data_IF_512809404012
#
_entry.id   IF_512809404012
#
_cell.length_a   1.000
_cell.length_b   1.000
_cell.length_c   1.000
_cell.angle_alpha   90.00
_cell.angle_beta   90.00
_cell.angle_gamma   90.00
#
_symmetry.space_group_name_H-M   'P 1'
#
loop_
_entity.id
_entity.type
_entity.pdbx_description
1 polymer ?
#
# COMPACT_ATOMS: atom_id res chain seq x y z
N UNK A 1 -48.01 -27.66 70.73
CA UNK A 1 -46.57 -27.90 70.25
C UNK A 1 -47.01 -27.33 68.72
N UNK A 2 -45.92 -26.19 68.40
CA UNK A 2 -46.04 -25.23 68.08
C UNK A 2 -44.74 -25.37 66.89
N UNK A 3 -45.09 -25.87 65.95
CA UNK A 3 -44.11 -25.73 64.94
C UNK A 3 -43.62 -24.78 64.30
N UNK A 4 -42.13 -23.79 64.64
CA UNK A 4 -41.77 -22.27 63.89
C UNK A 4 -41.07 -23.17 62.44
N UNK A 5 -41.64 -22.56 61.28
CA UNK A 5 -41.13 -22.40 60.36
C UNK A 5 -40.20 -21.64 60.04
N UNK A 6 -38.76 -21.37 59.85
CA UNK A 6 -37.58 -20.72 59.58
C UNK A 6 -37.98 -20.56 58.05
N UNK A 7 -38.27 -19.78 57.75
CA UNK A 7 -37.60 -19.15 55.97
C UNK A 7 -36.19 -18.63 56.00
N UNK A 8 -35.48 -19.30 55.36
CA UNK A 8 -34.20 -18.69 55.05
C UNK A 8 -34.23 -18.13 53.48
N UNK A 9 -34.07 -17.44 53.74
CA UNK A 9 -33.93 -16.19 52.44
C UNK A 9 -32.47 -15.96 52.10
N UNK A 10 -31.47 -17.24 51.06
CA UNK A 10 -30.70 -16.90 50.51
C UNK A 10 -30.73 -15.61 49.42
N UNK A 11 -29.80 -14.86 49.73
CA UNK A 11 -29.97 -13.27 49.17
C UNK A 11 -28.30 -14.17 48.15
N UNK A 12 -28.64 -14.40 46.81
CA UNK A 12 -27.68 -14.77 46.02
C UNK A 12 -27.07 -12.98 45.68
N UNK A 13 -25.90 -12.93 46.18
CA UNK A 13 -24.82 -11.98 45.76
C UNK A 13 -24.55 -12.34 44.42
N UNK A 14 -25.47 -12.03 43.58
CA UNK A 14 -24.85 -11.98 41.99
C UNK A 14 -23.92 -11.20 41.77
N UNK A 15 -22.34 -11.62 42.29
CA UNK A 15 -20.94 -10.65 41.68
C UNK A 15 -21.16 -10.96 40.53
N UNK A 16 -21.58 -9.80 39.73
CA UNK A 16 -21.56 -9.29 38.34
C UNK A 16 -20.03 -9.51 37.67
N UNK A 17 -19.42 -10.55 37.49
CA UNK A 17 -17.88 -10.22 37.40
C UNK A 17 -18.25 -9.08 35.77
N UNK A 18 -17.19 -7.90 36.32
CA UNK A 18 -17.60 -6.52 35.41
C UNK A 18 -16.63 -7.22 34.58
N UNK A 19 -17.20 -7.15 33.07
CA UNK A 19 -16.54 -7.50 31.88
C UNK A 19 -15.33 -6.31 31.62
N UNK A 20 -14.32 -6.84 31.18
CA UNK A 20 -13.07 -6.05 31.39
C UNK A 20 -13.28 -5.43 29.77
N UNK A 21 -12.94 -4.17 29.94
CA UNK A 21 -12.54 -3.34 28.16
C UNK A 21 -11.99 -4.68 27.59
N UNK A 22 -12.07 -4.57 26.15
CA UNK A 22 -11.76 -5.23 24.98
C UNK A 22 -11.34 -4.18 23.90
N UNK A 23 -10.00 -4.12 23.39
CA UNK A 23 -9.40 -3.35 22.52
C UNK A 23 -9.03 -4.49 21.51
N UNK A 24 -9.12 -4.11 19.81
CA UNK A 24 -8.59 -4.46 19.01
C UNK A 24 -7.02 -4.90 19.49
N UNK A 25 -6.78 -5.64 18.74
CA UNK A 25 -4.98 -5.93 18.67
C UNK A 25 -4.39 -4.82 18.53
N UNK A 26 -4.62 -4.12 17.09
CA UNK A 26 -3.69 -2.89 16.43
C UNK A 26 -3.81 -1.72 17.86
N UNK A 27 -4.59 -1.86 19.14
CA UNK A 27 -4.53 -0.60 19.78
C UNK A 27 -3.90 -1.29 21.05
N UNK A 28 -2.73 -0.94 21.22
CA UNK A 28 -1.59 -1.46 22.34
C UNK A 28 -0.56 -0.62 22.17
N UNK A 29 0.36 -0.71 23.28
CA UNK A 29 2.03 -0.09 23.07
C UNK A 29 2.69 -0.48 22.30
N UNK A 30 3.54 0.41 22.05
CA UNK A 30 4.12 0.78 20.71
C UNK A 30 3.40 1.52 19.68
N UNK A 31 2.41 1.61 19.42
CA UNK A 31 1.50 1.94 18.54
C UNK A 31 1.60 3.36 18.28
N UNK A 32 1.84 3.83 17.16
CA UNK A 32 1.63 5.20 16.75
C UNK A 32 0.25 5.65 15.98
N UNK A 33 -0.01 6.80 17.10
CA UNK A 33 -1.14 7.57 16.36
C UNK A 33 -1.10 8.18 15.24
N UNK A 34 -1.60 8.67 14.56
CA UNK A 34 -1.59 10.01 13.41
C UNK A 34 -1.54 11.56 14.17
N UNK A 35 -0.72 12.13 13.58
CA UNK A 35 -0.63 13.71 14.16
C UNK A 35 -1.62 14.56 13.62
N UNK A 36 -2.32 15.60 14.62
CA UNK A 36 -2.65 16.73 13.80
C UNK A 36 -4.20 16.46 13.17
N UNK A 37 -4.47 15.02 13.90
CA UNK A 37 -6.45 14.18 13.90
C UNK A 37 -6.78 14.12 14.80
N UNK A 38 -8.40 13.77 14.56
CA UNK A 38 -9.30 13.46 15.11
C UNK A 38 -8.80 11.68 15.15
N UNK A 39 -8.42 10.98 15.85
CA UNK A 39 -8.09 9.36 16.08
C UNK A 39 -9.04 8.49 16.54
N UNK A 40 -9.59 7.73 15.90
CA UNK A 40 -10.45 6.49 15.96
C UNK A 40 -9.75 5.39 16.68
N UNK A 41 -10.55 5.56 18.61
CA UNK A 41 -10.47 4.23 19.42
C UNK A 41 -11.02 3.21 19.16
N UNK A 42 -11.23 2.50 19.12
CA UNK A 42 -12.72 1.42 19.74
C UNK A 42 -12.37 0.20 19.87
N UNK A 43 -13.56 -0.13 20.98
CA UNK A 43 -13.11 -1.35 21.64
C UNK A 43 -14.84 -2.14 21.91
N UNK A 44 -15.05 -2.72 22.74
CA UNK A 44 -16.20 -3.84 23.41
C UNK A 44 -15.83 -3.20 24.80
N UNK A 45 -16.95 -3.22 25.35
CA UNK A 45 -17.08 -3.35 27.10
C UNK A 45 -18.49 -4.08 26.91
N UNK A 46 -19.11 -4.16 28.40
CA UNK A 46 -20.47 -4.13 28.96
C UNK A 46 -21.41 -3.80 28.26
N UNK A 47 -22.36 -4.03 28.00
CA UNK A 47 -23.67 -3.07 26.77
C UNK A 47 -24.01 -2.03 27.65
N UNK A 48 -24.13 -0.54 27.04
CA UNK A 48 -24.68 0.43 27.82
C UNK A 48 -23.51 0.89 28.73
N UNK A 49 -22.51 0.19 28.83
CA UNK A 49 -21.44 0.23 29.89
C UNK A 49 -20.74 2.20 29.75
N UNK A 50 -20.62 3.18 30.47
CA UNK A 50 -19.57 4.00 30.20
C UNK A 50 -18.37 3.70 30.17
N UNK A 51 -17.76 4.41 28.89
CA UNK A 51 -16.21 4.09 28.38
C UNK A 51 -15.66 5.20 28.51
N UNK A 52 -14.75 5.51 29.38
CA UNK A 52 -13.63 6.91 29.40
C UNK A 52 -12.12 6.71 28.41
N UNK A 53 -11.83 7.48 27.63
CA UNK A 53 -10.44 7.55 27.23
C UNK A 53 -9.77 8.87 27.45
N UNK A 54 -8.65 8.47 28.42
CA UNK A 54 -8.12 9.63 29.17
C UNK A 54 -6.66 9.69 28.55
N UNK A 55 -5.64 10.34 28.01
CA UNK A 55 -4.30 10.81 27.21
C UNK A 55 -3.16 11.81 28.55
N UNK A 56 -2.32 11.49 28.15
CA UNK A 56 -1.23 12.47 29.17
C UNK A 56 -1.25 13.87 28.10
N UNK A 57 -1.66 13.75 26.84
CA UNK A 57 -1.22 15.27 26.11
C UNK A 57 -2.77 15.99 26.32
N UNK A 58 -3.77 15.46 27.21
CA UNK A 58 -4.73 16.59 28.09
C UNK A 58 -5.88 15.76 26.79
N UNK A 59 -5.78 15.45 26.03
CA UNK A 59 -7.00 15.29 25.17
C UNK A 59 -7.66 14.09 26.20
N UNK A 60 -9.47 13.98 25.68
CA UNK A 60 -9.92 12.78 25.96
C UNK A 60 -11.14 12.45 25.49
N UNK A 61 -11.87 11.61 25.24
CA UNK A 61 -13.37 11.19 25.35
C UNK A 61 -13.95 10.03 26.45
N UNK A 62 -15.70 10.35 25.86
CA UNK A 62 -16.43 9.57 26.89
C UNK A 62 -17.52 9.08 26.40
N UNK A 63 -17.78 7.71 26.14
CA UNK A 63 -19.27 6.96 25.66
C UNK A 63 -19.39 6.33 26.01
N UNK A 64 -20.74 6.10 25.71
CA UNK A 64 -21.14 4.36 26.02
C UNK A 64 -21.61 3.17 25.31
N UNK A 65 -21.40 2.18 25.08
CA UNK A 65 -21.03 0.96 24.27
C UNK A 65 -22.79 0.66 23.86
N UNK A 66 -22.83 0.32 22.45
CA UNK A 66 -23.60 -0.03 21.95
C UNK A 66 -24.66 -1.11 22.62
N UNK A 67 -25.54 -1.79 22.07
CA UNK A 67 -26.05 -3.01 22.63
C UNK A 67 -25.99 -4.19 22.74
N UNK A 68 -24.79 -4.49 21.54
CA UNK A 68 -23.62 -5.27 21.20
C UNK A 68 -22.53 -4.92 21.97
N UNK A 69 -22.24 -3.79 22.89
CA UNK A 69 -21.37 -3.93 23.73
C UNK A 69 -20.09 -2.82 22.88
N UNK A 70 -20.39 -2.32 21.57
CA UNK A 70 -19.04 -1.86 20.83
C UNK A 70 -19.21 -0.26 21.06
N UNK A 71 -17.71 0.18 21.11
CA UNK A 71 -17.90 1.28 21.29
C UNK A 71 -16.90 2.19 20.76
N UNK A 72 -16.88 3.72 19.84
CA UNK A 72 -15.93 4.00 19.42
C UNK A 72 -15.60 5.84 19.78
N UNK A 73 -14.71 5.84 19.76
CA UNK A 73 -14.75 7.46 19.83
C UNK A 73 -13.27 8.41 19.07
N UNK A 74 -13.67 9.82 19.11
CA UNK A 74 -12.41 10.46 18.29
C UNK A 74 -11.87 11.16 19.58
N UNK A 75 -10.55 10.61 19.29
CA UNK A 75 -9.84 11.70 19.90
C UNK A 75 -8.44 12.58 19.47
N UNK A 76 -8.18 13.83 19.82
CA UNK A 76 -7.63 15.18 18.89
C UNK A 76 -6.02 14.46 19.49
N UNK A 77 -5.21 14.33 18.33
CA UNK A 77 -3.38 14.47 18.85
C UNK A 77 -3.11 15.35 18.27
N UNK A 78 -2.04 15.52 19.24
CA UNK A 78 -0.91 17.27 18.54
C UNK A 78 -0.31 17.18 17.73
N UNK A 79 0.88 17.56 17.36
CA UNK A 79 1.83 17.55 15.90
C UNK A 79 2.79 16.11 16.78
N UNK A 80 3.46 15.49 16.03
CA UNK A 80 4.24 14.49 16.48
C UNK A 80 5.28 14.46 17.03
N UNK A 81 5.95 13.67 18.06
CA UNK A 81 6.71 13.85 18.77
C UNK A 81 7.93 12.46 19.43
N UNK A 82 8.72 12.47 19.30
CA UNK A 82 9.33 11.07 20.41
C UNK A 82 9.08 10.67 21.74
N UNK A 83 8.71 12.02 22.23
CA UNK A 83 8.27 11.56 23.54
C UNK A 83 6.99 10.57 23.72
N UNK A 84 7.44 9.23 24.44
CA UNK A 84 6.64 8.29 25.05
C UNK A 84 5.05 8.88 25.24
N UNK A 85 4.07 8.94 24.85
CA UNK A 85 2.55 9.19 25.22
C UNK A 85 2.19 7.83 26.60
N UNK A 86 0.99 8.26 27.35
CA UNK A 86 0.43 7.44 27.66
C UNK A 86 -1.17 7.44 27.13
N UNK A 87 -2.10 6.43 27.21
CA UNK A 87 -3.34 6.53 26.85
C UNK A 87 -4.17 5.58 27.90
N UNK A 88 -5.34 5.60 28.30
CA UNK A 88 -5.67 4.69 29.54
C UNK A 88 -7.29 4.43 29.09
N UNK A 89 -7.62 3.83 29.07
CA UNK A 89 -9.31 3.20 28.96
C UNK A 89 -9.54 2.65 30.20
N UNK A 90 -11.00 2.96 30.22
CA UNK A 90 -11.93 2.68 31.93
C UNK A 90 -13.26 2.41 31.18
N UNK A 91 -13.38 1.36 31.71
CA UNK A 91 -15.06 0.91 31.91
C UNK A 91 -14.92 -0.36 32.78
N UNK A 92 -15.84 -0.42 33.95
CA UNK A 92 -15.37 -0.74 34.81
C UNK A 92 -14.16 -1.67 35.55
N UNK A 93 -13.04 -1.82 34.41
CA UNK A 93 -11.85 -1.97 34.82
C UNK A 93 -11.14 -0.75 34.21
N UNK A 94 -9.57 -0.64 34.64
CA UNK A 94 -8.70 0.07 33.07
C UNK A 94 -7.55 -0.67 32.44
N UNK A 95 -7.35 -0.26 31.44
CA UNK A 95 -6.27 -0.77 30.82
C UNK A 95 -4.99 0.50 30.37
N UNK A 96 -3.89 0.61 29.96
CA UNK A 96 -3.09 1.59 30.24
C UNK A 96 -1.41 0.93 29.60
N UNK A 97 -1.67 1.82 28.14
CA UNK A 97 -0.54 1.94 27.32
C UNK A 97 0.62 3.22 27.40
N UNK A 98 1.52 3.24 28.10
CA UNK A 98 2.68 3.79 28.01
C UNK A 98 3.88 4.13 27.28
N UNK A 99 3.75 3.46 26.38
CA UNK A 99 4.42 3.32 25.05
C UNK A 99 3.54 3.82 23.46
N UNK A 100 2.72 4.87 23.45
CA UNK A 100 2.48 5.72 22.20
C UNK A 100 3.01 6.51 21.67
N UNK A 101 3.27 6.41 20.75
CA UNK A 101 3.87 7.65 19.88
C UNK A 101 2.66 8.38 18.69
N UNK A 102 3.42 9.69 18.90
CA UNK A 102 2.57 10.46 17.62
C UNK A 102 3.15 10.85 16.92
N UNK A 103 2.99 10.93 15.19
CA UNK A 103 3.84 10.77 14.34
C UNK A 103 3.07 10.87 13.00
N UNK A 104 3.66 10.19 11.85
CA UNK A 104 2.99 9.73 10.48
C UNK A 104 2.50 8.32 11.04
N UNK A 105 1.41 7.72 10.06
CA UNK A 105 0.73 6.91 10.12
C UNK A 105 0.03 6.16 8.63
N UNK A 106 0.77 5.15 7.90
CA UNK A 106 0.34 4.99 6.78
C UNK A 106 0.51 3.20 6.99
N UNK A 107 -0.98 3.02 6.14
CA UNK A 107 -1.49 1.45 5.56
C UNK A 107 -0.54 1.22 4.24
N UNK A 108 -0.08 0.03 4.42
CA UNK A 108 0.95 -0.57 3.29
C UNK A 108 0.01 -1.90 2.57
N UNK A 109 -0.60 -2.26 1.76
CA UNK A 109 -1.29 -3.30 1.96
C UNK A 109 -0.52 -3.95 -0.04
N UNK A 110 -1.15 -4.81 0.03
CA UNK A 110 -0.71 -5.70 -1.39
C UNK A 110 -0.86 -7.05 -1.44
N UNK A 111 0.21 -7.29 -2.64
CA UNK A 111 0.86 -8.81 -2.34
C UNK A 111 2.47 -9.06 -2.09
N UNK A 112 2.88 -10.38 -2.95
CA UNK A 112 4.66 -10.82 -2.21
C UNK A 112 5.68 -9.10 -2.13
N UNK A 113 5.77 -8.60 -3.34
CA UNK A 113 6.43 -7.56 -3.30
C UNK A 113 6.32 -6.05 -2.37
N UNK A 114 4.93 -6.01 -1.97
CA UNK A 114 4.73 -5.47 -0.51
C UNK A 114 5.28 -5.98 0.48
N UNK A 115 5.16 -7.41 0.90
CA UNK A 115 5.44 -8.13 1.79
C UNK A 115 6.60 -8.42 2.39
N UNK A 116 7.31 -8.39 1.13
CA UNK A 116 8.92 -8.97 1.04
C UNK A 116 9.75 -7.85 2.51
N UNK A 117 9.82 -8.91 3.51
CA UNK A 117 10.69 -8.05 4.41
C UNK A 117 12.34 -7.74 3.85
N UNK A 118 12.42 -6.67 4.81
CA UNK A 118 14.40 -6.32 4.69
C UNK A 118 15.25 -7.62 4.92
N UNK A 119 14.95 -9.03 5.48
CA UNK A 119 15.79 -9.97 5.74
C UNK A 119 15.29 -10.85 3.65
N UNK A 120 14.45 -10.56 3.09
CA UNK A 120 14.36 -11.07 1.99
C UNK A 120 13.70 -12.54 2.11
N UNK A 121 13.09 -12.91 0.85
CA UNK A 121 12.32 -14.41 0.72
C UNK A 121 13.89 -14.93 0.63
N UNK A 122 13.23 -16.54 0.46
CA UNK A 122 13.87 -17.35 -0.24
C UNK A 122 14.85 -17.28 -1.28
N UNK A 123 15.80 -17.24 -1.53
CA UNK A 123 16.57 -17.00 -2.77
C UNK A 123 16.59 -15.71 -3.64
N UNK A 124 15.72 -14.62 -2.73
CA UNK A 124 15.51 -13.43 -3.17
C UNK A 124 15.78 -12.25 -2.63
N UNK A 125 16.60 -11.87 -2.19
CA UNK A 125 17.51 -11.14 -1.21
C UNK A 125 17.49 -9.31 -1.77
N UNK A 126 17.26 -8.35 -0.55
CA UNK A 126 17.25 -7.46 -0.42
C UNK A 126 18.45 -6.20 -0.51
N UNK A 127 18.63 -5.60 -1.46
CA UNK A 127 20.40 -4.90 -1.58
C UNK A 127 20.36 -4.42 -0.28
N UNK A 128 21.48 -4.38 0.45
CA UNK A 128 22.17 -3.88 1.33
C UNK A 128 21.61 -4.55 2.72
N UNK A 129 20.60 -5.06 2.88
CA UNK A 129 19.65 -5.61 3.91
C UNK A 129 20.51 -6.14 5.44
N UNK A 130 21.77 -6.85 5.48
CA UNK A 130 23.06 -6.73 6.39
C UNK A 130 23.01 -5.41 7.03
N UNK A 131 23.51 -4.37 5.91
CA UNK A 131 23.90 -3.05 6.96
C UNK A 131 22.52 -2.42 7.52
N UNK A 132 21.40 -1.95 6.14
CA UNK A 132 20.34 -1.53 6.99
C UNK A 132 19.88 -1.83 8.48
N UNK A 133 19.76 -3.87 8.18
CA UNK A 133 19.22 -4.36 9.69
C UNK A 133 20.62 -3.70 11.00
N UNK A 134 21.86 -4.12 10.64
CA UNK A 134 22.82 -3.66 11.71
C UNK A 134 22.87 -2.29 12.12
N UNK A 135 22.07 -0.68 11.12
CA UNK A 135 21.96 0.05 12.07
C UNK A 135 20.41 0.58 11.78
N UNK A 136 19.86 -0.90 11.71
CA UNK A 136 18.25 -0.41 12.49
C UNK A 136 18.15 0.44 13.90
N UNK A 137 19.02 0.33 14.80
CA UNK A 137 19.07 0.48 15.93
C UNK A 137 18.86 1.53 16.57
N UNK A 138 19.86 2.53 15.40
CA UNK A 138 19.34 3.89 15.21
C UNK A 138 18.30 4.59 14.90
N UNK A 139 17.17 3.48 14.39
CA UNK A 139 15.64 4.49 13.97
C UNK A 139 15.04 3.38 15.09
N UNK A 140 15.57 3.17 16.38
CA UNK A 140 14.45 2.51 17.31
C UNK A 140 13.68 3.68 18.35
N UNK A 141 12.75 3.80 18.41
CA UNK A 141 11.55 4.67 19.00
C UNK A 141 11.02 5.56 17.94
N UNK A 142 11.68 5.63 17.01
CA UNK A 142 11.16 6.29 15.24
C UNK A 142 10.26 5.39 14.57
N UNK A 143 10.96 4.67 13.79
CA UNK A 143 10.13 3.94 13.11
C UNK A 143 9.67 2.17 13.66
N UNK A 144 8.31 2.41 13.46
CA UNK A 144 6.92 0.92 14.04
C UNK A 144 6.58 0.59 12.82
N UNK A 145 6.33 -1.11 13.33
CA UNK A 145 5.25 -1.09 12.18
C UNK A 145 4.45 -2.11 12.97
N UNK A 146 3.84 -2.93 12.34
CA UNK A 146 2.76 -3.86 13.12
C UNK A 146 2.69 -4.77 12.06
N UNK A 147 2.63 -5.82 11.63
CA UNK A 147 2.46 -6.85 10.14
C UNK A 147 1.12 -7.65 10.92
N UNK A 148 0.11 -7.45 9.80
CA UNK A 148 -1.50 -8.11 10.33
C UNK A 148 -1.23 -9.36 9.26
N UNK A 149 -0.83 -10.38 10.17
CA UNK A 149 -0.66 -11.91 10.05
C UNK A 149 -1.84 -12.19 9.05
N UNK A 150 -1.29 -13.02 8.11
CA UNK A 150 -2.39 -13.63 7.31
C UNK A 150 -3.64 -14.56 7.63
N UNK A 151 -4.45 -14.07 6.86
CA UNK A 151 -6.02 -14.64 7.39
C UNK A 151 -7.07 -14.64 6.46
N UNK A 152 -8.20 -15.49 6.65
CA UNK A 152 -9.00 -15.56 5.51
C UNK A 152 -10.52 -15.96 5.92
N UNK A 153 -11.36 -15.45 5.99
CA UNK A 153 -13.08 -15.58 6.12
C UNK A 153 -13.70 -15.08 5.05
N UNK A 154 -15.07 -15.91 4.87
CA UNK A 154 -15.84 -15.97 4.09
C UNK A 154 -16.84 -14.72 4.63
N UNK A 155 -16.66 -13.91 5.82
CA UNK A 155 -17.80 -13.10 6.20
C UNK A 155 -16.73 -12.35 6.65
N UNK A 156 -17.08 -10.74 7.00
CA UNK A 156 -16.33 -9.29 7.83
C UNK A 156 -16.04 -10.24 9.30
N UNK A 157 -14.74 -9.94 9.91
CA UNK A 157 -14.29 -10.12 10.62
C UNK A 157 -13.91 -8.65 11.81
N UNK A 158 -14.16 -9.18 13.05
CA UNK A 158 -14.11 -7.64 13.61
C UNK A 158 -12.81 -7.80 14.22
N UNK A 159 -11.76 -8.84 14.43
CA UNK A 159 -10.49 -8.94 14.94
C UNK A 159 -9.29 -9.66 14.08
N UNK A 160 -8.57 -8.87 14.27
CA UNK A 160 -7.50 -9.91 13.97
C UNK A 160 -6.30 -9.90 14.51
N UNK A 161 -4.74 -10.53 14.27
CA UNK A 161 -3.91 -10.79 15.43
C UNK A 161 -2.77 -9.41 14.57
N UNK A 162 -1.76 -8.82 15.47
CA UNK A 162 -0.99 -8.20 15.24
C UNK A 162 -1.24 -7.22 16.19
N UNK A 163 0.64 -7.28 16.40
CA UNK A 163 0.77 -6.12 17.85
C UNK A 163 2.12 -4.85 17.08
N UNK A 164 2.00 -3.60 17.52
CA UNK A 164 3.09 -2.77 17.37
C UNK A 164 4.45 -3.43 17.27
N UNK A 165 5.49 -2.60 17.11
CA UNK A 165 6.75 -3.17 16.96
C UNK A 165 7.75 -2.05 16.40
N UNK A 166 8.54 -1.71 17.82
CA UNK A 166 9.65 -0.82 17.66
C UNK A 166 10.95 -1.70 16.26
N UNK A 167 11.02 -0.80 15.26
CA UNK A 167 12.24 -1.19 14.75
C UNK A 167 13.79 -0.97 14.78
N UNK A 168 14.26 -2.05 15.56
CA UNK A 168 15.90 -2.54 16.08
C UNK A 168 16.28 -3.46 15.60
N UNK A 169 17.85 -3.24 15.85
CA UNK A 169 18.53 -4.86 15.11
C UNK A 169 17.73 -6.01 14.65
N UNK A 170 17.33 -6.24 16.28
CA UNK A 170 16.35 -7.67 16.40
C UNK A 170 14.96 -7.54 15.68
N UNK A 171 14.22 -6.83 15.05
CA UNK A 171 13.03 -6.61 14.95
C UNK A 171 12.78 -6.40 13.04
N UNK A 172 14.00 -5.45 12.56
CA UNK A 172 14.26 -4.84 11.03
C UNK A 172 14.45 -5.53 10.19
N UNK A 173 14.63 -6.85 10.30
CA UNK A 173 14.43 -8.12 9.16
C UNK A 173 13.07 -8.39 9.15
N UNK A 174 12.09 -8.24 9.90
CA UNK A 174 10.64 -8.63 9.56
C UNK A 174 9.51 -7.22 8.81
N UNK A 175 10.49 -6.31 9.32
CA UNK A 175 9.53 -5.35 8.65
C UNK A 175 9.92 -5.05 7.12
N UNK A 176 8.32 -4.92 6.37
CA UNK A 176 8.68 -4.66 4.92
C UNK A 176 9.35 -3.97 4.32
N UNK A 177 10.26 -4.28 3.07
CA UNK A 177 11.18 -3.66 2.82
C UNK A 177 10.79 -2.01 2.08
N UNK A 178 9.73 -2.19 1.25
CA UNK A 178 9.43 -1.07 0.17
C UNK A 178 8.47 -0.05 1.36
N UNK A 179 8.21 -0.44 2.82
CA UNK A 179 7.06 0.09 3.86
C UNK A 179 8.43 1.22 4.46
N UNK A 180 9.48 0.25 5.18
CA UNK A 180 10.82 0.69 5.98
C UNK A 180 11.14 1.48 5.07
N UNK A 181 12.14 1.97 3.72
CA UNK A 181 12.44 2.67 3.01
C UNK A 181 11.71 3.56 3.04
N UNK A 182 10.49 3.79 2.18
CA UNK A 182 9.27 4.38 2.72
C UNK A 182 9.34 5.30 3.97
N UNK A 183 9.01 4.76 5.64
CA UNK A 183 9.13 5.35 6.29
C UNK A 183 10.38 5.98 7.09
N UNK A 184 11.83 5.33 6.55
CA UNK A 184 12.99 5.73 6.83
C UNK A 184 13.10 7.39 6.47
N UNK A 185 12.49 7.39 4.98
CA UNK A 185 12.73 8.72 4.32
C UNK A 185 11.75 9.49 4.78
N UNK A 186 10.58 9.49 5.42
CA UNK A 186 9.48 10.40 6.01
C UNK A 186 9.93 10.30 7.48
N UNK A 187 10.68 9.43 7.92
CA UNK A 187 10.82 10.27 9.39
C UNK A 187 11.79 11.39 9.50
N UNK A 188 12.95 10.82 8.12
CA UNK A 188 14.35 11.71 8.08
C UNK A 188 14.18 13.05 7.45
N UNK A 189 12.99 13.34 6.66
CA UNK A 189 12.51 14.96 6.18
C UNK A 189 11.51 14.92 7.37
N UNK A 190 10.90 14.53 7.66
CA UNK A 190 9.71 15.25 8.53
C UNK A 190 9.80 15.64 10.10
N UNK A 191 11.07 14.15 10.82
CA UNK A 191 11.50 14.83 11.86
C UNK A 191 10.28 14.13 12.81
N UNK A 192 9.83 13.01 12.50
CA UNK A 192 8.47 12.62 13.43
C UNK A 192 8.47 10.88 13.57
N UNK A 193 8.02 10.69 14.54
CA UNK A 193 8.24 9.04 14.08
C UNK A 193 7.17 8.59 13.43
N UNK A 194 7.42 7.26 12.64
CA UNK A 194 6.43 6.58 11.32
C UNK A 194 6.55 5.82 11.81
N UNK A 195 4.97 5.21 11.60
CA UNK A 195 4.13 3.59 11.62
C UNK A 195 3.55 3.26 10.51
N UNK A 196 3.86 2.15 10.25
CA UNK A 196 3.21 1.05 8.77
C UNK A 196 2.40 0.20 9.26
N UNK A 197 1.37 0.18 9.05
CA UNK A 197 0.15 -1.26 8.78
C UNK A 197 0.77 -1.58 7.55
N UNK A 198 1.92 -2.81 7.69
CA UNK A 198 1.74 -3.91 7.03
C UNK A 198 0.65 -4.83 6.73
N UNK A 199 -0.22 -4.65 6.02
CA UNK A 199 -1.71 -5.38 5.73
C UNK A 199 -1.40 -6.38 3.98
N UNK A 200 -0.48 -7.03 3.84
CA UNK A 200 0.34 -7.29 3.10
C UNK A 200 0.06 -9.48 2.48
N UNK A 201 0.11 -10.04 1.66
CA UNK A 201 -0.20 -11.15 1.64
C UNK A 201 -0.29 -11.74 0.14
N UNK A 202 1.21 -12.56 0.22
CA UNK A 202 1.72 -13.33 -1.28
C UNK A 202 1.10 -13.62 -2.25
N UNK A 203 1.08 -13.78 -3.92
CA UNK A 203 0.19 -13.93 -4.51
C UNK A 203 -1.05 -13.66 -4.68
N UNK A 204 -1.23 -12.47 -3.72
CA UNK A 204 -3.23 -12.24 -3.49
C UNK A 204 -3.54 -10.94 -4.71
N UNK A 205 -4.79 -11.44 -5.57
CA UNK A 205 -5.66 -10.68 -6.20
C UNK A 205 -5.86 -8.94 -5.84
N UNK A 206 -5.95 -8.21 -6.66
CA UNK A 206 -7.09 -7.22 -5.95
C UNK A 206 -8.26 -7.36 -5.40
N UNK A 207 -8.93 -8.42 -5.95
CA UNK A 207 -10.90 -8.79 -5.73
C UNK A 207 -9.94 -9.59 -3.98
N UNK A 208 -9.26 -9.88 -3.98
CA UNK A 208 -9.27 -10.70 -2.31
C UNK A 208 -9.40 -9.50 -1.58
N UNK A 209 -9.25 -8.34 -1.61
CA UNK A 209 -8.86 -6.96 -0.97
C UNK A 209 -10.57 -6.16 -0.89
N UNK A 210 -11.74 -6.52 -1.77
CA UNK A 210 -12.45 -6.15 -2.04
C UNK A 210 -13.95 -6.92 -1.22
N UNK A 211 -15.10 -6.31 -0.93
CA UNK A 211 -16.47 -7.04 -0.20
C UNK A 211 -17.04 -7.56 -1.58
N UNK A 212 -17.63 -8.39 -0.78
CA UNK A 212 -18.81 -9.24 -1.52
C UNK A 212 -19.52 -8.39 -2.58
N UNK A 213 -19.91 -7.35 -2.02
CA UNK A 213 -21.00 -6.55 -2.64
C UNK A 213 -20.51 -5.31 -3.75
N UNK A 214 -18.72 -5.21 -3.88
CA UNK A 214 -18.31 -4.39 -5.04
C UNK A 214 -17.97 -5.47 -5.62
N UNK A 215 -17.76 -6.83 -5.49
CA UNK A 215 -17.51 -7.85 -6.46
C UNK A 215 -18.28 -8.57 -7.22
N UNK A 216 -19.31 -8.17 -6.99
CA UNK A 216 -20.83 -8.55 -7.20
C UNK A 216 -21.15 -7.95 -8.66
N UNK A 217 -21.21 -6.73 -8.65
CA UNK A 217 -20.40 -6.08 -10.00
C UNK A 217 -20.11 -6.63 -10.99
N UNK A 218 -18.94 -7.78 -10.77
CA UNK A 218 -18.09 -8.15 -12.09
C UNK A 218 -18.83 -9.89 -12.06
N UNK A 219 -19.06 -9.87 -13.71
CA UNK A 219 -19.27 -10.80 -13.88
C UNK A 219 -18.30 -12.05 -14.11
N UNK A 220 -17.42 -12.09 -14.27
CA UNK A 220 -16.17 -12.73 -14.55
C UNK A 220 -15.74 -13.82 -13.19
N UNK A 221 -16.48 -13.00 -11.71
CA UNK A 221 -16.34 -13.59 -10.38
C UNK A 221 -17.43 -14.48 -10.09
N UNK A 222 -17.15 -15.91 -9.65
CA UNK A 222 -18.09 -16.54 -9.14
C UNK A 222 -17.35 -16.58 -7.54
N UNK A 223 -18.48 -16.16 -7.11
CA UNK A 223 -18.89 -16.18 -5.56
C UNK A 223 -19.16 -16.86 -4.56
N UNK A 224 -19.91 -17.86 -5.47
CA UNK A 224 -20.44 -19.34 -5.00
C UNK A 224 -19.57 -20.15 -3.73
N UNK A 225 -20.21 -20.49 -2.84
CA UNK A 225 -18.96 -21.19 -1.79
C UNK A 225 -18.02 -22.44 -2.84
N UNK A 226 -18.31 -22.94 -3.77
CA UNK A 226 -17.89 -23.68 -4.64
C UNK A 226 -16.73 -22.95 -5.64
N UNK A 227 -17.34 -21.82 -6.63
CA UNK A 227 -16.36 -20.44 -7.25
C UNK A 227 -15.30 -20.41 -5.99
N UNK A 228 -15.33 -20.33 -4.95
CA UNK A 228 -14.28 -19.55 -4.10
C UNK A 228 -13.64 -20.32 -3.55
N UNK A 229 -14.24 -21.90 -3.28
CA UNK A 229 -13.04 -22.89 -3.17
C UNK A 229 -12.31 -23.69 -3.86
N UNK A 230 -12.46 -23.24 -5.23
CA UNK A 230 -11.68 -24.11 -6.17
C UNK A 230 -10.14 -23.44 -6.43
N UNK A 231 -10.25 -22.31 -5.73
CA UNK A 231 -9.08 -21.05 -6.23
C UNK A 231 -8.37 -21.23 -4.62
N UNK A 232 -6.63 -21.33 -4.64
CA UNK A 232 -6.28 -21.23 -3.43
C UNK A 232 -6.38 -20.34 -2.70
N UNK A 233 -6.23 -20.02 -1.29
CA UNK A 233 -6.72 -19.52 -0.31
C UNK A 233 -6.26 -17.68 -0.98
N UNK A 234 -4.81 -17.71 -0.90
CA UNK A 234 -5.06 -16.22 -1.41
C UNK A 234 -4.80 -16.00 -2.61
N UNK A 235 -5.73 -16.36 -3.31
CA UNK A 235 -6.52 -16.01 -4.76
C UNK A 235 -8.16 -15.85 -4.54
N UNK A 236 -8.52 -16.27 -3.74
CA UNK A 236 -9.96 -16.60 -3.23
C UNK A 236 -10.36 -14.57 -3.22
N UNK A 237 -11.56 -14.42 -3.62
CA UNK A 237 -12.21 -12.87 -3.77
C UNK A 237 -12.30 -13.01 -1.92
N UNK A 238 -12.77 -11.75 -1.72
CA UNK A 238 -13.02 -10.61 -0.63
C UNK A 238 -12.25 -11.13 0.64
N UNK A 239 -11.78 -12.38 1.18
CA UNK A 239 -11.61 -12.99 2.20
C UNK A 239 -10.18 -12.73 2.68
N UNK A 240 -9.66 -11.54 2.29
CA UNK A 240 -8.60 -10.90 3.56
C UNK A 240 -8.89 -9.92 3.20
N UNK A 241 -9.83 -8.87 2.36
CA UNK A 241 -11.04 -7.80 2.89
C UNK A 241 -11.58 -7.93 4.32
N UNK A 242 -12.48 -9.12 4.41
CA UNK A 242 -12.61 -9.83 5.85
C UNK A 242 -11.97 -10.11 6.86
N UNK A 243 -10.94 -10.81 6.33
CA UNK A 243 -10.24 -11.07 7.74
C UNK A 243 -8.81 -10.40 8.36
N UNK A 244 -8.23 -9.44 7.38
CA UNK A 244 -7.21 -8.79 7.57
C UNK A 244 -7.21 -7.45 7.72
N UNK A 245 -8.23 -6.52 6.29
CA UNK A 245 -8.46 -5.45 6.12
C UNK A 245 -9.74 -4.45 7.20
N UNK A 246 -10.40 -5.30 7.03
CA UNK A 246 -11.93 -5.04 7.94
C UNK A 246 -11.45 -4.89 9.56
N UNK A 247 -11.16 -5.67 10.33
CA UNK A 247 -10.57 -5.93 11.51
C UNK A 247 -9.57 -4.38 11.84
N UNK A 248 -8.77 -3.65 10.83
CA UNK A 248 -7.79 -3.06 11.09
C UNK A 248 -8.75 -1.06 10.54
N UNK A 249 -10.01 -1.09 9.78
CA UNK A 249 -10.66 -0.07 8.65
C UNK A 249 -10.38 0.73 10.06
N UNK A 250 -10.46 1.94 9.97
CA UNK A 250 -10.52 3.08 10.66
C UNK A 250 -9.58 3.39 12.11
N UNK A 251 -8.35 2.23 11.43
CA UNK A 251 -7.20 2.73 12.21
C UNK A 251 -6.68 4.48 11.36
N UNK A 252 -7.02 5.40 12.04
CA UNK A 252 -6.31 6.64 11.70
C UNK A 252 -5.28 6.54 10.69
N UNK A 253 -4.93 6.55 9.66
CA UNK A 253 -4.20 6.60 8.93
C UNK A 253 -3.48 8.34 7.92
N UNK A 254 -2.52 8.44 7.46
CA UNK A 254 -2.31 9.57 6.22
C UNK A 254 -3.05 9.17 5.16
N UNK A 255 -2.72 7.90 4.49
CA UNK A 255 -3.12 6.94 3.36
C UNK A 255 -2.21 6.00 3.32
N UNK A 256 -2.75 5.39 1.75
CA UNK A 256 -2.72 3.64 1.46
C UNK A 256 -0.95 4.13 0.51
N UNK A 257 -0.41 2.84 0.98
CA UNK A 257 0.69 2.20 -0.33
C UNK A 257 0.15 0.70 -0.40
N UNK A 258 0.47 0.60 -1.47
CA UNK A 258 -0.27 -0.72 -2.23
C UNK A 258 0.65 -1.12 -3.45
N UNK A 259 1.42 -2.20 -3.31
CA UNK A 259 2.19 -2.91 -4.13
C UNK A 259 1.78 -4.33 -4.74
N UNK A 260 0.88 -4.28 -5.74
CA UNK A 260 0.64 -5.19 -6.06
C UNK A 260 0.13 -5.53 -8.28
N UNK A 261 -0.23 -6.46 -8.62
CA UNK A 261 -0.46 -6.62 -10.02
C UNK A 261 -0.10 -7.96 -10.63
N UNK A 262 0.98 -8.38 -9.96
CA UNK A 262 1.49 -9.71 -10.73
C UNK A 262 0.46 -10.93 -10.68
N UNK A 263 0.05 -11.00 -9.48
CA UNK A 263 -0.82 -12.03 -9.77
C UNK A 263 -2.74 -11.76 -10.95
N UNK A 264 -2.47 -10.75 -11.09
CA UNK A 264 -3.50 -10.13 -12.15
C UNK A 264 -3.32 -9.84 -13.79
N UNK A 265 -1.96 -10.27 -13.73
CA UNK A 265 -1.46 -10.20 -15.16
C UNK A 265 -2.32 -10.74 -16.74
N UNK A 266 -2.81 -12.13 -16.22
CA UNK A 266 -3.39 -12.60 -16.81
C UNK A 266 -5.34 -12.04 -16.69
N UNK A 267 -5.68 -10.75 -16.30
CA UNK A 267 -6.90 -10.55 -15.96
C UNK A 267 -6.45 -8.99 -16.20
N UNK A 268 -5.57 -8.24 -16.86
CA UNK A 268 -5.54 -6.72 -17.01
C UNK A 268 -6.30 -6.31 -17.75
N UNK A 269 -7.44 -6.74 -18.22
CA UNK A 269 -8.11 -5.66 -19.10
C UNK A 269 -9.03 -4.97 -18.05
N UNK A 270 -9.69 -5.35 -17.02
CA UNK A 270 -10.49 -4.69 -15.59
C UNK A 270 -9.92 -4.09 -14.99
N UNK A 271 -8.47 -4.44 -15.39
CA UNK A 271 -7.92 -4.28 -13.34
C UNK A 271 -7.91 -2.82 -12.99
N UNK A 272 -7.52 -1.81 -13.95
CA UNK A 272 -7.81 -0.13 -13.41
C UNK A 272 -8.71 -0.06 -12.68
N UNK A 273 -10.34 -0.38 -13.01
CA UNK A 273 -11.49 -0.14 -12.69
C UNK A 273 -11.83 -0.94 -11.97
N UNK A 274 -11.18 -2.28 -11.12
CA UNK A 274 -11.03 -2.82 -9.67
C UNK A 274 -9.93 -2.51 -8.85
N UNK A 275 -8.66 -1.58 -9.05
CA UNK A 275 -8.48 -1.21 -8.60
C UNK A 275 -8.91 0.31 -8.32
N UNK A 276 -9.60 0.98 -8.85
CA UNK A 276 -10.59 2.14 -8.82
C UNK A 276 -11.62 2.17 -7.83
N UNK A 277 -12.22 0.89 -7.99
CA UNK A 277 -13.28 0.57 -6.86
C UNK A 277 -13.02 -0.31 -5.69
N UNK A 278 -11.68 -1.02 -5.49
CA UNK A 278 -11.02 -1.45 -4.33
C UNK A 278 -11.11 -0.16 -3.26
N UNK A 279 -9.91 1.27 -3.82
CA UNK A 279 -10.05 2.75 -3.35
C UNK A 279 -10.59 2.97 -3.12
N UNK A 280 -12.19 3.40 -3.85
CA UNK A 280 -13.17 3.82 -2.97
C UNK A 280 -14.10 3.20 -1.77
N UNK A 281 -14.21 1.69 -1.94
CA UNK A 281 -14.22 0.81 -0.92
C UNK A 281 -13.54 1.13 0.92
N UNK A 282 -12.27 1.10 0.32
CA UNK A 282 -11.33 1.31 1.82
C UNK A 282 -11.33 3.06 1.79
N UNK A 283 -11.49 4.11 0.92
CA UNK A 283 -11.69 5.23 1.83
C UNK A 283 -13.04 5.47 2.03
N UNK A 284 -14.33 4.56 1.80
CA UNK A 284 -15.54 4.45 2.49
C UNK A 284 -15.43 4.09 3.69
N UNK A 285 -14.45 3.06 3.80
CA UNK A 285 -14.44 2.27 5.39
C UNK A 285 -13.76 2.83 5.92
N UNK A 286 -12.63 3.95 5.66
CA UNK A 286 -12.56 5.19 6.13
C UNK A 286 -12.86 6.60 6.93
N UNK A 287 -14.32 6.32 6.17
CA UNK A 287 -15.00 7.49 6.34
C UNK A 287 -14.50 8.85 5.73
N UNK A 288 -13.01 8.69 4.85
CA UNK A 288 -12.35 9.98 3.78
C UNK A 288 -12.01 9.36 2.58
N UNK A 289 -12.93 10.12 1.93
CA UNK A 289 -12.86 10.11 0.49
C UNK A 289 -11.52 10.24 -0.31
N UNK A 290 -10.53 11.63 0.29
CA UNK A 290 -9.72 11.91 0.40
C UNK A 290 -8.41 11.46 0.13
N UNK A 291 -8.38 9.91 1.19
CA UNK A 291 -7.03 10.08 1.44
C UNK A 291 -6.33 9.51 0.64
N UNK A 292 -4.92 10.01 0.42
CA UNK A 292 -4.19 9.55 -0.91
C UNK A 292 -4.05 8.12 -0.69
N UNK A 293 -3.39 7.61 -1.98
CA UNK A 293 -3.34 6.22 -2.86
C UNK A 293 -2.04 6.42 -3.87
N UNK A 294 -1.00 5.86 -3.01
CA UNK A 294 0.30 5.82 -3.71
C UNK A 294 0.67 4.16 -4.05
N UNK A 295 0.99 3.71 -5.46
CA UNK A 295 1.10 2.73 -5.79
C UNK A 295 2.01 2.27 -6.50
N UNK A 296 2.59 1.21 -6.65
CA UNK A 296 3.80 0.25 -7.58
C UNK A 296 3.59 0.26 -8.47
N UNK A 297 3.73 0.23 -9.91
CA UNK A 297 4.10 -0.77 -10.74
C UNK A 297 4.62 -1.90 -11.04
N UNK A 298 3.83 -2.87 -11.23
CA UNK A 298 4.59 -4.24 -11.44
C UNK A 298 6.06 -3.73 -11.72
N UNK A 299 7.38 -4.69 -11.42
CA UNK A 299 8.52 -4.88 -12.46
C UNK A 299 8.25 -5.44 -13.27
N UNK A 300 9.03 -5.48 -14.65
CA UNK A 300 9.71 -6.22 -14.95
C UNK A 300 9.98 -7.56 -14.83
N UNK A 301 9.13 -8.84 -15.27
CA UNK A 301 9.25 -10.95 -15.22
C UNK A 301 9.20 -10.96 -16.15
N UNK A 302 10.04 -12.06 -16.83
CA UNK A 302 9.27 -13.00 -17.90
C UNK A 302 8.35 -13.79 -17.65
N UNK A 303 7.04 -13.37 -17.54
CA UNK A 303 6.05 -13.93 -17.33
C UNK A 303 5.62 -14.80 -18.26
N UNK A 304 6.19 -14.87 -19.61
CA UNK A 304 6.33 -15.86 -21.19
C UNK A 304 4.99 -15.91 -21.49
N UNK A 305 3.94 -14.71 -21.45
CA UNK A 305 2.85 -14.88 -21.89
C UNK A 305 2.54 -13.55 -22.46
N UNK A 306 2.96 -12.54 -22.89
CA UNK A 306 3.45 -11.24 -23.36
C UNK A 306 2.01 -10.37 -22.26
N UNK A 307 0.86 -10.14 -21.33
CA UNK A 307 0.37 -9.54 -20.98
C UNK A 307 0.70 -8.60 -19.84
N UNK A 308 1.86 -9.02 -19.09
CA UNK A 308 2.09 -8.12 -18.20
C UNK A 308 2.68 -6.62 -18.29
N UNK A 309 2.69 -5.94 -19.70
CA UNK A 309 2.87 -5.05 -20.16
C UNK A 309 1.55 -4.17 -20.36
N UNK A 310 0.39 -4.85 -20.50
CA UNK A 310 -0.94 -4.95 -20.67
C UNK A 310 -1.59 -4.10 -19.29
N UNK A 311 -0.85 -5.21 -18.36
CA UNK A 311 -1.33 -4.87 -16.51
C UNK A 311 -0.41 -3.38 -16.23
N UNK A 312 1.08 -3.23 -16.78
CA UNK A 312 1.17 -1.97 -16.43
C UNK A 312 0.77 -0.65 -17.21
N UNK A 313 -0.01 -0.87 -18.39
CA UNK A 313 -0.50 0.11 -18.65
C UNK A 313 -1.50 0.08 -18.07
N UNK A 314 -2.49 -1.05 -17.68
CA UNK A 314 -3.90 -0.66 -17.12
C UNK A 314 -3.69 0.15 -15.36
N UNK A 315 -2.68 -0.40 -14.73
CA UNK A 315 -1.54 0.48 -13.82
C UNK A 315 -1.38 2.27 -14.12
N UNK A 316 -1.27 2.46 -15.21
CA UNK A 316 -0.78 3.56 -15.71
C UNK A 316 -2.17 4.36 -15.84
N UNK A 317 -2.75 3.78 -16.53
CA UNK A 317 -4.41 4.55 -16.71
C UNK A 317 -5.49 4.45 -15.11
N UNK A 318 -5.27 3.38 -14.24
CA UNK A 318 -5.73 3.84 -13.11
C UNK A 318 -6.03 5.34 -12.57
N UNK A 319 -4.74 6.04 -12.64
CA UNK A 319 -4.31 7.35 -11.74
C UNK A 319 -5.25 8.55 -12.29
N UNK A 320 -6.04 7.88 -13.71
CA UNK A 320 -7.14 8.82 -14.51
C UNK A 320 -8.74 8.44 -13.62
N UNK A 321 -8.59 6.95 -12.56
CA UNK A 321 -10.02 6.95 -12.22
C UNK A 321 -10.19 7.09 -10.59
N UNK A 322 -8.78 7.13 -10.42
CA UNK A 322 -8.38 7.83 -8.74
C UNK A 322 -8.30 8.67 -8.29
N UNK A 323 -8.89 9.40 -8.21
CA UNK A 323 -8.74 11.04 -7.77
C UNK A 323 -7.44 10.96 -6.30
N UNK A 324 -6.48 11.95 -6.40
CA UNK A 324 -5.96 11.79 -5.00
C UNK A 324 -4.96 10.67 -5.17
N UNK A 325 -4.47 9.80 -6.49
CA UNK A 325 -3.53 8.90 -6.07
C UNK A 325 -2.25 9.42 -7.05
N UNK A 326 -1.17 8.39 -6.91
CA UNK A 326 0.34 8.57 -8.15
C UNK A 326 0.91 7.30 -7.95
N UNK A 327 1.16 6.55 -9.29
CA UNK A 327 2.09 5.35 -9.78
C UNK A 327 3.65 5.45 -9.45
N UNK A 328 3.88 5.07 -8.70
CA UNK A 328 5.99 4.69 -9.27
C UNK A 328 6.25 4.19 -10.09
N UNK A 329 6.99 4.09 -11.35
CA UNK A 329 7.18 3.32 -12.30
C UNK A 329 8.80 2.42 -11.87
N UNK A 330 8.78 1.09 -11.65
CA UNK A 330 9.73 0.33 -11.21
C UNK A 330 10.64 -0.08 -12.81
N UNK A 331 10.52 0.27 -13.76
CA UNK A 331 11.02 -0.32 -14.65
C UNK A 331 12.71 -0.59 -14.95
N UNK A 332 13.49 0.66 -14.51
CA UNK A 332 15.18 0.63 -14.31
C UNK A 332 15.29 0.50 -12.88
N UNK A 333 14.69 -0.41 -12.35
CA UNK A 333 15.06 -1.42 -10.67
C UNK A 333 15.06 -2.64 -10.83
N UNK A 334 15.34 -3.31 -12.01
CA UNK A 334 15.84 -4.38 -12.25
C UNK A 334 16.93 -4.84 -13.09
N UNK A 335 17.62 -5.81 -12.40
CA UNK A 335 19.13 -6.22 -12.97
C UNK A 335 18.62 -7.44 -14.54
N UNK A 336 19.43 -7.59 -15.37
CA UNK A 336 19.45 -8.13 -16.49
C UNK A 336 19.13 -9.62 -15.92
N UNK A 337 19.93 -10.28 -15.06
CA UNK A 337 19.88 -11.57 -14.51
C UNK A 337 18.88 -11.95 -13.65
N UNK A 338 17.65 -10.95 -13.29
CA UNK A 338 16.81 -10.71 -12.52
C UNK A 338 15.25 -11.23 -13.30
N UNK A 339 15.46 -11.50 -14.80
CA UNK A 339 14.39 -12.01 -15.65
C UNK A 339 13.36 -12.84 -15.17
N UNK A 340 13.74 -13.88 -14.42
CA UNK A 340 13.89 -14.67 -13.58
C UNK A 340 13.17 -14.55 -12.22
N UNK A 341 13.09 -13.84 -11.89
CA UNK A 341 12.38 -13.26 -10.12
C UNK A 341 11.60 -12.38 -10.23
N UNK A 342 10.24 -12.74 -9.90
CA UNK A 342 9.16 -11.83 -9.88
C UNK A 342 9.23 -10.34 -8.65
N UNK A 343 10.52 -11.03 -7.69
CA UNK A 343 10.80 -10.40 -6.58
C UNK A 343 12.20 -9.50 -6.73
N UNK A 344 12.34 -8.36 -7.34
CA UNK A 344 13.09 -7.69 -7.52
C UNK A 344 14.34 -7.07 -6.40
N UNK A 345 15.41 -6.90 -6.08
CA UNK A 345 16.29 -7.27 -4.95
C UNK A 345 16.10 -5.34 -4.46
N UNK A 346 15.70 -4.49 -5.66
CA UNK A 346 15.69 -2.96 -4.75
C UNK A 346 14.80 -2.58 -4.74
N UNK A 347 14.91 -2.89 -3.54
CA UNK A 347 13.28 -2.23 -2.48
C UNK A 347 13.43 -0.47 -2.28
N UNK A 348 15.05 -0.50 -2.08
CA UNK A 348 15.17 0.67 -1.79
C UNK A 348 14.78 2.01 -2.19
N UNK A 349 14.92 1.77 -3.67
CA UNK A 349 14.43 3.17 -4.48
C UNK A 349 13.17 3.07 -4.72
N UNK A 350 12.14 1.85 -4.78
CA UNK A 350 10.43 1.79 -4.63
C UNK A 350 10.11 2.85 -3.73
N UNK A 351 10.26 2.50 -1.99
CA UNK A 351 10.17 3.06 -1.07
C UNK A 351 10.69 4.43 -0.91
N UNK A 352 11.74 4.98 -1.54
CA UNK A 352 12.22 6.37 -1.72
C UNK A 352 10.95 6.66 -2.73
N UNK A 353 10.83 6.40 -4.00
CA UNK A 353 9.57 7.05 -5.13
C UNK A 353 8.75 7.18 -4.59
N UNK A 354 7.90 6.25 -3.47
CA UNK A 354 6.77 6.30 -2.63
C UNK A 354 6.81 7.54 -1.72
N UNK A 355 7.81 7.49 -0.81
CA UNK A 355 8.20 8.43 -0.04
C UNK A 355 8.24 10.06 -1.12
N UNK A 356 9.21 10.05 -2.07
CA UNK A 356 9.00 11.66 -3.16
C UNK A 356 7.17 12.06 -3.22
N UNK A 357 6.48 10.73 -3.97
CA UNK A 357 5.46 10.97 -3.98
C UNK A 357 4.38 11.37 -3.04
N UNK A 358 4.67 11.24 -1.48
CA UNK A 358 4.35 11.32 -0.36
C UNK A 358 4.37 13.13 -0.35
N UNK A 359 5.65 13.53 -0.21
CA UNK A 359 6.62 14.79 0.47
C UNK A 359 5.75 15.99 -0.60
N UNK A 360 6.30 15.33 -2.13
CA UNK A 360 5.09 16.29 -3.01
C UNK A 360 4.07 16.25 -2.86
N UNK A 361 2.97 15.58 -2.63
CA UNK A 361 1.63 15.50 -3.24
C UNK A 361 0.82 15.95 -1.74
N UNK A 362 1.51 14.91 -0.64
CA UNK A 362 0.74 14.95 0.76
C UNK A 362 1.15 16.04 1.44
N UNK A 363 2.57 16.50 1.90
CA UNK A 363 3.25 17.35 2.51
C UNK A 363 3.83 18.87 2.10
N UNK A 364 3.26 18.62 0.92
CA UNK A 364 3.28 19.79 -0.18
C UNK A 364 4.71 20.53 -0.32
N UNK A 365 5.79 19.55 -0.59
CA UNK A 365 6.87 20.05 -0.87
C UNK A 365 7.49 19.81 -2.17
N UNK A 366 6.61 20.57 -2.92
CA UNK A 366 6.66 21.27 -4.86
C UNK A 366 7.93 20.96 -5.18
N UNK A 367 9.48 21.09 -4.27
CA UNK A 367 10.37 20.81 -4.92
C UNK A 367 10.82 19.66 -5.46
N UNK A 368 10.45 18.74 -5.18
CA UNK A 368 10.34 17.17 -4.53
C UNK A 368 9.88 16.58 -5.74
N UNK A 369 10.66 16.15 -7.18
CA UNK A 369 9.96 15.61 -8.43
C UNK A 369 9.58 14.27 -8.03
N UNK A 370 8.10 14.01 -8.29
CA UNK A 370 7.76 12.65 -8.21
C UNK A 370 7.19 11.80 -9.08
N UNK A 371 6.94 12.31 -10.25
CA UNK A 371 5.77 11.56 -10.89
C UNK A 371 7.16 11.32 -12.49
N UNK A 372 7.24 10.34 -12.64
CA UNK A 372 7.39 9.30 -13.96
C UNK A 372 6.78 10.26 -15.06
N UNK A 373 7.92 10.11 -16.40
CA UNK A 373 7.49 10.96 -17.61
C UNK A 373 6.75 9.92 -18.03
N UNK A 374 5.31 9.88 -18.45
CA UNK A 374 4.17 9.10 -19.30
C UNK A 374 4.39 10.27 -20.57
N UNK A 375 4.10 8.87 -21.32
CA UNK A 375 3.67 9.22 -23.67
C UNK A 375 2.50 10.10 -23.18
N UNK A 376 2.64 11.19 -23.91
CA UNK A 376 1.25 12.30 -24.02
C UNK A 376 0.90 12.30 -25.54
N UNK A 377 1.74 12.11 -26.30
CA UNK A 377 1.26 12.12 -28.27
C UNK A 377 2.44 12.03 -29.01
N UNK A 378 2.43 11.51 -30.16
CA UNK A 378 3.47 11.48 -31.24
C UNK A 378 3.37 11.68 -32.28
N UNK A 379 3.74 12.53 -33.30
CA UNK A 379 3.65 12.85 -34.60
C UNK A 379 4.80 12.46 -35.17
N UNK A 380 4.11 11.84 -36.34
CA UNK A 380 5.05 10.92 -37.44
C UNK A 380 5.52 12.72 -38.36
N UNK A 381 7.48 12.53 -39.18
CA UNK A 381 7.10 13.56 -39.52
C UNK A 381 8.88 13.20 -40.19
N UNK A 382 9.46 12.72 -41.65
CA UNK A 382 9.79 13.06 -42.41
C UNK A 382 10.36 11.47 -41.48
N UNK A 383 9.48 10.36 -42.05
CA UNK A 383 9.56 9.11 -41.88
C UNK A 383 10.43 8.26 -39.83
N UNK A 384 10.18 9.82 -39.08
CA UNK A 384 10.80 9.41 -37.72
C UNK A 384 9.44 9.51 -36.97
N UNK A 385 9.18 9.09 -35.71
CA UNK A 385 7.96 9.69 -34.99
C UNK A 385 8.56 10.09 -33.76
N UNK A 386 8.44 11.34 -33.45
CA UNK A 386 8.35 12.10 -32.75
C UNK A 386 7.43 12.22 -31.66
N UNK A 387 8.16 11.61 -30.14
CA UNK A 387 7.02 11.64 -29.02
C UNK A 387 7.58 12.49 -27.97
N UNK A 388 5.94 13.57 -27.16
CA UNK A 388 5.84 13.83 -26.25
C UNK A 388 5.81 13.17 -25.26
N UNK A 389 5.79 14.26 -24.09
CA UNK A 389 5.81 13.65 -22.33
C UNK A 389 4.85 14.11 -21.62
N UNK A 390 3.94 13.33 -20.86
CA UNK A 390 3.72 14.80 -19.56
C UNK A 390 4.91 14.31 -18.32
N UNK A 391 4.65 15.78 -17.65
CA UNK A 391 5.27 15.45 -16.25
C UNK A 391 7.28 15.34 -16.62
N UNK A 392 7.31 16.12 -17.92
CA UNK A 392 9.26 16.34 -18.41
C UNK A 392 9.22 17.55 -18.35
N UNK A 393 8.64 18.51 -16.84
CA UNK A 393 9.29 19.81 -16.61
C UNK A 393 10.73 20.27 -17.10
N UNK A 394 11.60 18.72 -16.21
CA UNK A 394 13.25 18.72 -15.95
C UNK A 394 14.14 18.77 -17.53
N UNK A 395 13.28 18.14 -18.14
CA UNK A 395 14.17 17.45 -19.62
C UNK A 395 14.42 16.26 -19.14
N UNK A 396 15.02 15.78 -20.16
CA UNK A 396 15.60 13.83 -20.39
C UNK A 396 17.16 14.26 -19.69
N UNK A 397 17.78 13.12 -19.04
CA UNK A 397 18.97 12.98 -18.91
C UNK A 397 19.57 12.99 -20.42
N UNK A 398 21.04 13.44 -20.31
CA UNK A 398 21.73 13.48 -21.44
C UNK A 398 22.12 12.20 -21.26
N UNK A 399 22.17 11.21 -22.59
CA UNK A 399 22.57 10.07 -22.61
C UNK A 399 22.74 9.64 -23.86
N UNK A 400 23.90 8.76 -24.45
CA UNK A 400 24.16 8.11 -25.25
C UNK A 400 23.47 6.91 -25.84
N UNK A 401 22.88 6.36 -25.02
CA UNK A 401 22.76 4.66 -25.65
C UNK A 401 21.25 4.39 -25.07
N UNK A 402 20.33 4.70 -26.07
CA UNK A 402 18.57 4.93 -25.04
C UNK A 402 17.84 3.80 -25.57
N UNK A 403 17.64 2.62 -24.70
CA UNK A 403 17.61 1.44 -25.38
C UNK A 403 15.79 0.80 -25.03
N UNK A 404 15.05 0.10 -25.33
CA UNK A 404 13.95 -0.60 -24.63
C UNK A 404 12.95 -0.20 -26.42
N UNK A 405 13.08 0.68 -27.21
CA UNK A 405 12.23 1.18 -28.14
C UNK A 405 11.97 -0.25 -29.29
N UNK A 406 11.06 -0.15 -29.77
CA UNK A 406 10.39 -0.73 -30.78
C UNK A 406 9.36 0.06 -32.00
N UNK A 407 9.33 -0.02 -33.19
CA UNK A 407 9.01 0.90 -34.24
C UNK A 407 8.26 -0.18 -34.95
N UNK A 408 7.21 -0.28 -35.23
CA UNK A 408 6.60 -0.43 -36.66
C UNK A 408 5.76 0.23 -37.61
N UNK A 409 5.54 -0.52 -39.38
CA UNK A 409 5.23 0.03 -40.03
C UNK A 409 3.90 -0.54 -40.33
N UNK A 410 3.33 -0.12 -41.50
CA UNK A 410 1.63 -0.69 -41.47
C UNK A 410 1.66 -2.27 -41.52
N UNK A 411 2.50 -2.77 -41.88
CA UNK A 411 2.99 -4.37 -41.48
C UNK A 411 2.64 -5.38 -39.95
N UNK A 412 2.57 -4.09 -39.15
CA UNK A 412 2.24 -3.45 -37.84
C UNK A 412 3.51 -5.04 -37.35
N UNK A 413 4.82 -5.37 -37.41
CA UNK A 413 5.82 -5.81 -37.33
C UNK A 413 7.09 -5.15 -36.39
N UNK A 414 7.01 -5.08 -35.47
CA UNK A 414 7.78 -4.29 -34.09
C UNK A 414 9.28 -5.04 -34.66
N UNK A 415 9.86 -3.71 -34.83
CA UNK A 415 11.42 -3.49 -35.12
C UNK A 415 12.22 -3.24 -33.85
N UNK A 416 13.41 -3.41 -33.70
CA UNK A 416 14.22 -2.37 -33.04
C UNK A 416 14.61 -1.13 -33.40
N UNK A 417 14.32 0.30 -32.58
CA UNK A 417 14.69 1.25 -33.16
C UNK A 417 15.42 2.49 -32.09
N UNK A 418 16.18 2.91 -32.90
CA UNK A 418 17.31 4.06 -32.44
C UNK A 418 16.32 5.08 -31.88
N UNK A 419 16.47 5.66 -30.05
CA UNK A 419 15.75 6.93 -30.14
C UNK A 419 16.80 7.93 -29.55
N UNK A 420 16.72 8.97 -29.63
CA UNK A 420 17.54 10.23 -30.19
C UNK A 420 16.50 11.20 -29.00
N UNK A 421 16.97 11.60 -28.04
CA UNK A 421 16.57 13.33 -27.22
C UNK A 421 16.71 14.29 -28.37
N UNK A 422 15.74 15.06 -28.75
CA UNK A 422 15.81 16.30 -29.45
C UNK A 422 15.03 17.19 -28.22
N UNK A 423 15.73 18.30 -28.56
CA UNK A 423 14.95 19.56 -27.23
C UNK A 423 15.16 19.58 -25.92
N UNK A 424 15.58 18.70 -25.49
CA UNK A 424 15.40 17.96 -24.06
C UNK A 424 14.34 17.40 -23.54
N UNK A 425 13.00 17.55 -24.32
CA UNK A 425 11.84 17.54 -23.77
C UNK A 425 11.00 16.51 -24.95
N UNK A 426 11.14 16.21 -26.10
CA UNK A 426 11.23 15.04 -27.42
C UNK A 426 11.54 14.63 -27.22
N UNK A 427 11.59 13.13 -27.94
CA UNK A 427 12.26 12.05 -28.24
C UNK A 427 11.92 12.04 -29.53
N UNK A 428 13.14 11.17 -30.63
CA UNK A 428 12.64 10.86 -31.89
C UNK A 428 13.47 9.93 -32.23
N UNK A 429 12.00 9.04 -32.35
CA UNK A 429 12.45 7.16 -32.79
C UNK A 429 12.61 7.01 -34.43
N UNK A 430 13.08 5.96 -34.83
CA UNK A 430 13.75 5.50 -35.80
C UNK A 430 13.94 4.23 -36.23
N UNK A 431 14.01 3.53 -37.12
CA UNK A 431 14.61 2.36 -37.90
C UNK A 431 14.72 2.50 -38.90
N UNK A 432 15.96 2.08 -39.95
CA UNK A 432 16.45 1.37 -41.10
C UNK A 432 15.07 0.81 -41.93
N UNK A 433 14.68 -0.39 -40.82
CA UNK A 433 13.91 -1.08 -40.96
C UNK A 433 12.47 -0.47 -41.36
N UNK A 434 11.85 0.12 -40.80
CA UNK A 434 10.55 1.00 -41.18
C UNK A 434 10.58 2.58 -41.05
N UNK A 435 10.88 3.09 -42.53
CA UNK A 435 10.96 4.04 -42.98
C UNK A 435 9.81 5.02 -43.18
N UNK A 436 8.60 4.49 -43.03
CA UNK A 436 6.85 4.63 -42.79
C UNK A 436 6.67 3.97 -41.44
N UNK A 437 7.00 5.16 -40.12
CA UNK A 437 6.52 4.47 -38.99
C UNK A 437 5.19 4.82 -38.59
N UNK A 438 4.00 4.10 -37.99
CA UNK A 438 2.69 3.83 -37.54
C UNK A 438 2.89 3.84 -36.39
N UNK A 439 3.47 2.78 -35.37
CA UNK A 439 3.32 2.94 -34.22
C UNK A 439 4.66 2.97 -33.72
N UNK A 440 4.85 3.09 -31.87
CA UNK A 440 5.79 2.86 -30.93
C UNK A 440 5.58 2.23 -29.95
N UNK A 441 6.67 1.31 -29.17
CA UNK A 441 6.88 0.93 -28.44
C UNK A 441 8.12 1.04 -27.30
N UNK A 442 7.96 1.21 -26.35
CA UNK A 442 8.55 1.75 -25.34
C UNK A 442 8.72 0.52 -24.05
N UNK A 443 9.91 -0.24 -23.59
CA UNK A 443 9.65 -1.28 -22.78
C UNK A 443 8.56 -2.36 -22.79
N UNK A 444 8.24 -2.28 -23.68
CA UNK A 444 6.64 -2.78 -23.76
C UNK A 444 6.25 -4.52 -23.83
N UNK A 445 7.14 -5.05 -23.20
CA UNK A 445 7.40 -6.87 -23.46
C UNK A 445 7.50 -7.23 -21.31
N UNK A 446 6.94 -8.20 -21.09
CA UNK A 446 7.35 -9.07 -20.18
C UNK A 446 8.31 -8.61 -19.31
N UNK A 447 9.60 -9.03 -19.59
CA UNK A 447 10.68 -8.22 -19.59
C UNK A 447 11.79 -7.63 -20.44
N UNK A 448 11.83 -6.62 -20.07
CA UNK A 448 12.44 -5.14 -21.06
C UNK A 448 12.85 -3.92 -20.03
N UNK A 449 14.18 -4.20 -19.24
CA UNK A 449 14.42 -3.28 -17.99
C UNK A 449 14.51 -2.06 -19.62
N UNK A 450 14.49 -0.45 -19.37
CA UNK A 450 14.66 0.66 -19.88
C UNK A 450 15.67 1.28 -19.35
N UNK A 451 16.40 2.54 -20.02
CA UNK A 451 17.14 3.12 -19.23
C UNK A 451 17.10 4.60 -19.02
N UNK A 452 15.77 5.45 -19.97
CA UNK A 452 15.40 6.62 -20.14
C UNK A 452 15.10 7.12 -18.97
N UNK A 453 15.39 8.76 -18.40
CA UNK A 453 14.86 8.98 -17.08
C UNK A 453 14.72 10.30 -17.50
N UNK A 454 14.03 11.30 -16.85
CA UNK A 454 14.41 13.04 -16.15
C UNK A 454 15.57 13.28 -15.66
N UNK A 455 16.19 14.72 -15.64
CA UNK A 455 17.59 14.60 -15.17
C UNK A 455 16.98 14.60 -13.34
N UNK A 456 16.12 14.43 -13.08
CA UNK A 456 15.76 14.11 -11.65
C UNK A 456 15.90 12.22 -11.15
N UNK A 457 16.13 11.57 -12.46
CA UNK A 457 16.10 10.17 -12.41
C UNK A 457 14.94 9.36 -12.08
N UNK A 458 13.97 10.01 -12.45
CA UNK A 458 12.36 9.25 -12.81
C UNK A 458 12.51 8.91 -14.14
N UNK A 459 12.30 7.02 -14.10
CA UNK A 459 12.42 6.68 -15.70
C UNK A 459 11.00 6.85 -15.96
N UNK A 460 11.42 6.94 -17.39
CA UNK A 460 9.95 6.66 -18.44
C UNK A 460 9.05 5.54 -17.98
N UNK A 461 7.65 6.08 -17.89
CA UNK A 461 6.52 4.82 -17.94
C UNK A 461 6.83 4.19 -18.77
N UNK A 462 6.45 2.76 -18.83
CA UNK A 462 6.45 2.35 -20.30
C UNK A 462 5.33 2.21 -20.97
N UNK A 463 4.98 2.25 -22.65
CA UNK A 463 3.87 2.71 -23.19
C UNK A 463 4.21 1.98 -24.45
N UNK A 464 3.24 2.13 -24.96
CA UNK A 464 2.95 1.75 -26.62
C UNK A 464 1.55 3.33 -27.32
N UNK A 465 1.88 3.34 -28.45
CA UNK A 465 0.99 4.08 -29.30
C UNK A 465 0.17 3.67 -30.28
N UNK A 466 0.12 2.42 -29.90
CA UNK A 466 -0.96 1.50 -31.16
C UNK A 466 -1.84 1.21 -30.16
N UNK A 467 -3.45 0.69 -30.98
CA UNK A 467 -4.33 -0.36 -30.11
C UNK A 467 -4.53 -1.78 -30.73
N UNK A 468 -3.43 -2.15 -31.44
CA UNK A 468 -3.48 -3.84 -32.11
C UNK A 468 -2.90 -4.54 -31.07
#
# INVERSE_FOLDING_TARGET
MKRILLLFIALAAVWGAAAKIRLPEIIGNDMVLQQNAEVRLWGWAEPHAAVKVETSWGAGAAVKSDAEGRWAVSVRTPAGSYEPQRITFASGDRVTFDRVLIGEVWFAGGQSNMEMPLGGFWQCPVTDANEIIARAGAKSGKLHYVKIPHAAAYTPQDRTAGSWTPCTTATAAKFTAAGYFFAEMLNDVLGVPVGIIDCSWGGSRVESWMSREVLSGYSDIDLTEEGISRVAQHLRPMVMYNAMLRPVAGYTVRGFLWYQGESNVGRYMDYAARLADMVSLWRGLWGRDDLPFYYVEIAPFEYGNGKSPYLREAQCRAQELIPNSGMICTNDLVEHYEFCNVHPKNKRDVGYRLAFMALNKTYGMKEIACQSPQYESMEIRDGKARIRFKYMDQGFNRMADIRGFEICGADKVFYPADAVVENQFALVVSSEKVPEPVAVRYCFRDFQPGNLADTRELPVVPFRTDDF
#
